data_IF_320322101357
#
_entry.id   IF_320322101357
#
_cell.length_a   1.000
_cell.length_b   1.000
_cell.length_c   1.000
_cell.angle_alpha   90.00
_cell.angle_beta   90.00
_cell.angle_gamma   90.00
#
_symmetry.space_group_name_H-M   'P 1'
#
loop_
_entity.id
_entity.type
_entity.pdbx_description
1 polymer ?
#
# COMPACT_ATOMS: atom_id res chain seq x y z
N UNK A 1 -4.27 13.25 -0.11
CA UNK A 1 -3.16 12.41 0.43
C UNK A 1 -3.07 12.98 1.89
N UNK A 2 -2.52 11.43 2.74
CA UNK A 2 -2.30 11.68 4.09
C UNK A 2 -0.50 10.75 4.47
N UNK A 3 -0.12 11.20 5.29
CA UNK A 3 1.95 10.65 5.30
C UNK A 3 1.36 9.70 5.46
N UNK A 4 0.80 9.07 6.51
CA UNK A 4 0.49 7.92 7.17
C UNK A 4 -0.37 6.80 6.57
N UNK A 5 -1.08 7.60 5.36
CA UNK A 5 -1.87 6.43 5.11
C UNK A 5 -1.04 5.30 3.72
N UNK A 6 -1.28 4.20 4.04
CA UNK A 6 -0.45 3.13 3.40
C UNK A 6 -0.57 3.15 2.01
N UNK A 7 -2.31 3.58 1.67
CA UNK A 7 -2.41 3.45 0.35
C UNK A 7 -2.18 4.61 -0.47
N UNK A 8 -1.85 5.92 0.33
CA UNK A 8 -1.59 7.10 -0.35
C UNK A 8 0.13 6.57 -0.34
N UNK A 9 1.31 5.88 0.20
CA UNK A 9 1.73 5.51 0.26
C UNK A 9 2.46 5.07 -0.84
N UNK A 10 1.61 4.09 -1.33
CA UNK A 10 1.75 3.18 -2.92
C UNK A 10 1.57 4.13 -4.09
N UNK A 11 0.33 4.89 -3.86
CA UNK A 11 1.22 5.74 -4.76
C UNK A 11 1.89 6.78 -5.52
N UNK A 12 2.57 7.62 -4.04
CA UNK A 12 3.16 8.52 -4.03
C UNK A 12 4.62 7.88 -4.69
N UNK A 13 4.41 6.40 -3.15
CA UNK A 13 6.15 5.68 -4.05
C UNK A 13 6.00 5.79 -5.87
N UNK A 14 4.79 5.20 -6.88
CA UNK A 14 5.10 5.05 -7.54
C UNK A 14 5.55 6.26 -8.79
N UNK A 15 4.81 7.63 -7.85
CA UNK A 15 4.96 8.76 -8.53
C UNK A 15 6.64 8.89 -8.75
N UNK A 16 7.02 9.35 -7.43
CA UNK A 16 8.38 9.43 -7.10
C UNK A 16 9.50 8.37 -8.17
N UNK A 17 9.10 7.14 -8.18
CA UNK A 17 10.05 6.57 -9.13
C UNK A 17 10.00 6.60 -10.54
N UNK A 18 8.62 6.98 -11.09
CA UNK A 18 8.32 7.46 -12.26
C UNK A 18 8.98 9.02 -12.67
N UNK A 19 8.88 9.87 -11.72
CA UNK A 19 9.86 11.12 -11.53
C UNK A 19 8.14 11.96 -12.25
N UNK A 20 7.52 11.47 -12.01
CA UNK A 20 6.32 11.97 -12.81
C UNK A 20 5.61 13.72 -12.10
N UNK A 21 5.81 14.76 -12.26
CA UNK A 21 5.52 15.90 -11.36
C UNK A 21 3.80 16.22 -11.24
N UNK A 22 3.82 16.34 -9.94
CA UNK A 22 2.52 16.49 -9.55
C UNK A 22 2.28 17.08 -8.36
N UNK A 23 1.66 17.63 -7.88
CA UNK A 23 1.20 18.25 -6.55
C UNK A 23 0.32 17.27 -5.48
N UNK A 24 0.97 17.73 -4.34
CA UNK A 24 0.57 16.89 -2.90
C UNK A 24 -0.69 18.46 -2.94
N UNK A 25 -2.34 17.84 -2.29
CA UNK A 25 -2.80 18.09 -1.54
C UNK A 25 -3.30 17.45 -0.33
N UNK A 26 -3.00 18.29 1.24
CA UNK A 26 -2.98 17.12 2.19
C UNK A 26 -4.30 17.13 2.53
N UNK A 27 -4.92 16.30 2.94
CA UNK A 27 -6.03 15.98 3.92
C UNK A 27 -6.12 15.13 5.07
N UNK A 28 -6.62 15.75 5.97
CA UNK A 28 -6.91 15.03 7.57
C UNK A 28 -7.53 13.39 7.26
N UNK A 29 -6.85 12.89 7.76
CA UNK A 29 -7.14 11.43 8.02
C UNK A 29 -8.41 11.40 8.76
N UNK A 30 -9.50 10.66 8.91
CA UNK A 30 -10.64 10.41 9.91
C UNK A 30 -10.51 10.23 11.24
N UNK A 31 -9.43 9.80 11.63
CA UNK A 31 -8.31 9.23 12.88
C UNK A 31 -8.01 10.71 13.94
N UNK A 32 -8.20 11.87 12.96
CA UNK A 32 -7.44 12.96 13.73
C UNK A 32 -8.27 14.07 13.55
N UNK A 33 -9.63 13.85 12.87
CA UNK A 33 -10.84 14.98 12.64
C UNK A 33 -11.48 14.80 11.60
N UNK A 34 -12.63 15.66 11.39
CA UNK A 34 -13.06 15.91 10.24
C UNK A 34 -12.53 16.22 8.84
N UNK A 35 -12.59 15.57 7.95
CA UNK A 35 -11.84 15.55 6.17
C UNK A 35 -12.50 17.39 5.94
N UNK A 36 -11.52 17.96 5.09
CA UNK A 36 -11.69 19.42 4.39
C UNK A 36 -13.18 18.95 3.47
N UNK A 37 -13.91 20.17 3.92
CA UNK A 37 -14.95 20.16 3.15
C UNK A 37 -14.80 20.10 1.07
N UNK A 38 -13.62 20.77 0.66
CA UNK A 38 -13.55 20.95 -0.36
C UNK A 38 -13.44 19.27 -0.95
N UNK A 39 -12.69 18.61 -0.12
CA UNK A 39 -12.23 17.25 -0.25
C UNK A 39 -13.60 16.21 -0.38
N UNK A 40 -14.49 16.68 1.07
CA UNK A 40 -15.86 15.87 1.00
C UNK A 40 -16.51 15.85 -0.36
N UNK A 41 -16.62 17.14 -0.96
CA UNK A 41 -17.34 17.48 -1.97
C UNK A 41 -16.84 16.73 -3.14
N UNK A 42 -15.74 17.09 -3.40
CA UNK A 42 -14.73 16.16 -4.70
C UNK A 42 -14.96 14.51 -4.31
N UNK A 43 -14.54 14.15 -3.20
CA UNK A 43 -14.73 12.11 -3.15
C UNK A 43 -15.72 12.35 -1.42
N UNK A 44 -17.16 12.00 -1.88
CA UNK A 44 -18.51 11.90 -1.25
C UNK A 44 -18.04 10.41 -0.17
N UNK A 45 -16.97 9.54 -0.51
CA UNK A 45 -16.75 8.47 0.38
C UNK A 45 -15.61 8.95 1.92
N UNK A 46 -14.82 10.14 1.35
CA UNK A 46 -14.08 10.73 2.19
C UNK A 46 -12.96 9.69 2.10
N UNK A 47 -12.67 8.66 1.56
CA UNK A 47 -11.71 7.74 1.16
C UNK A 47 -10.23 8.67 0.65
N UNK A 48 -9.00 8.19 0.76
CA UNK A 48 -7.76 8.59 0.57
C UNK A 48 -7.13 6.91 0.16
N UNK A 49 -6.18 7.31 -0.90
CA UNK A 49 -6.12 8.38 -1.90
C UNK A 49 -6.96 8.62 -2.86
N UNK A 50 -6.90 10.13 -3.10
CA UNK A 50 -7.47 10.32 -4.63
C UNK A 50 -6.29 11.16 -5.59
N UNK A 51 -6.60 10.63 -6.70
CA UNK A 51 -5.78 11.29 -8.02
C UNK A 51 -6.47 12.00 -8.71
N UNK A 52 -6.33 13.34 -9.46
CA UNK A 52 -7.00 14.14 -10.31
C UNK A 52 -5.90 13.99 -11.29
N UNK A 53 -5.75 13.34 -12.47
CA UNK A 53 -5.40 12.99 -13.95
C UNK A 53 -5.96 13.52 -14.82
N UNK A 54 -5.51 14.63 -15.56
CA UNK A 54 -5.94 15.63 -16.86
C UNK A 54 -7.60 15.66 -16.60
N UNK A 55 -7.86 16.45 -15.19
CA UNK A 55 -9.45 16.99 -15.28
C UNK A 55 -10.04 15.88 -14.79
N UNK A 56 -9.60 14.33 -14.77
CA UNK A 56 -10.64 13.08 -14.07
C UNK A 56 -10.09 12.38 -12.57
N UNK A 57 -11.31 12.58 -11.87
CA UNK A 57 -10.89 12.25 -10.10
C UNK A 57 -11.20 10.82 -10.54
N UNK A 58 -10.37 10.14 -9.78
CA UNK A 58 -9.53 8.43 -9.86
C UNK A 58 -9.51 8.33 -8.30
N UNK A 59 -10.42 7.38 -7.54
CA UNK A 59 -10.22 7.15 -6.33
C UNK A 59 -9.86 5.37 -6.29
N UNK A 60 -9.70 4.86 -5.30
CA UNK A 60 -8.90 3.23 -5.03
C UNK A 60 -7.76 3.82 -5.33
N UNK A 61 -6.53 3.55 -4.31
CA UNK A 61 -5.06 3.20 -4.79
C UNK A 61 -4.67 1.75 -5.56
N UNK A 62 -5.56 1.13 -6.61
CA UNK A 62 -4.83 0.10 -7.38
C UNK A 62 -5.74 0.68 -8.78
N UNK A 63 -6.71 1.53 -8.41
CA UNK A 63 -7.78 1.93 -10.09
C UNK A 63 -6.41 3.12 -10.27
N UNK A 64 -6.00 4.06 -9.67
CA UNK A 64 -5.20 5.27 -9.32
C UNK A 64 -3.54 4.83 -10.09
N UNK A 65 -3.29 3.38 -9.90
CA UNK A 65 -2.20 2.72 -10.34
C UNK A 65 -2.18 2.20 -11.33
N UNK A 66 -3.28 1.33 -11.63
CA UNK A 66 -3.49 1.37 -13.15
C UNK A 66 -4.02 2.33 -14.36
N UNK A 67 -4.39 3.46 -14.49
CA UNK A 67 -4.31 4.96 -14.85
C UNK A 67 -2.92 5.58 -15.09
N UNK A 68 -1.75 5.26 -13.94
CA UNK A 68 -0.78 5.69 -13.74
C UNK A 68 -0.04 4.98 -14.92
N UNK A 69 -0.40 3.88 -14.65
CA UNK A 69 0.72 2.68 -15.71
C UNK A 69 0.31 3.04 -17.09
N UNK A 70 -0.81 3.45 -17.36
CA UNK A 70 -1.68 3.42 -18.60
C UNK A 70 -0.89 4.72 -19.27
N UNK A 71 -1.31 5.84 -18.36
CA UNK A 71 -0.22 7.25 -18.78
C UNK A 71 1.20 7.24 -19.10
N UNK A 72 1.44 6.89 -18.34
CA UNK A 72 2.84 6.79 -18.14
C UNK A 72 4.28 5.41 -18.18
N UNK A 73 3.14 4.46 -18.51
CA UNK A 73 4.31 3.02 -18.57
C UNK A 73 4.16 2.49 -16.88
N UNK A 74 4.27 1.05 -17.31
CA UNK A 74 4.28 0.38 -16.48
C UNK A 74 5.66 0.25 -15.68
N UNK A 75 5.64 0.50 -13.94
CA UNK A 75 7.11 0.04 -13.28
C UNK A 75 6.97 -1.62 -13.24
N UNK A 76 8.14 -1.95 -14.28
CA UNK A 76 8.25 -3.78 -14.41
C UNK A 76 7.21 -4.65 -14.50
N UNK A 77 6.50 -5.57 -14.19
CA UNK A 77 5.26 -6.01 -14.90
C UNK A 77 4.31 -5.77 -14.84
N UNK A 78 4.21 -4.69 -13.90
CA UNK A 78 2.61 -3.61 -13.87
C UNK A 78 1.52 -4.43 -13.01
N UNK A 79 0.36 -4.02 -13.18
CA UNK A 79 -0.50 -3.83 -12.61
C UNK A 79 -1.39 -5.36 -12.83
N UNK A 80 -1.57 -5.26 -14.36
CA UNK A 80 -2.17 -6.38 -14.99
C UNK A 80 -1.17 -7.68 -14.78
N UNK A 81 0.02 -7.81 -14.53
CA UNK A 81 0.35 -8.99 -14.51
C UNK A 81 0.11 -10.15 -13.62
N UNK A 82 -0.28 -11.36 -13.72
CA UNK A 82 -1.10 -12.15 -12.63
C UNK A 82 -0.10 -12.19 -11.17
N UNK A 83 0.92 -12.35 -11.24
CA UNK A 83 2.03 -12.88 -10.36
C UNK A 83 2.13 -11.73 -9.19
N UNK A 84 2.42 -9.96 -9.76
CA UNK A 84 2.18 -8.58 -8.96
C UNK A 84 0.43 -8.99 -8.60
N UNK A 85 -0.72 -9.56 -9.26
CA UNK A 85 -2.19 -9.30 -8.86
C UNK A 85 -2.26 -10.21 -7.77
N UNK A 86 -1.53 -11.66 -7.70
CA UNK A 86 -1.40 -11.92 -6.43
C UNK A 86 -1.02 -11.46 -5.43
N UNK A 87 0.50 -11.09 -5.08
CA UNK A 87 1.11 -10.49 -4.15
C UNK A 87 0.38 -9.24 -3.78
N UNK A 88 -0.07 -8.35 -4.15
CA UNK A 88 -1.14 -7.62 -4.43
C UNK A 88 -2.96 -8.20 -3.10
N UNK A 89 -2.88 -9.39 -3.69
CA UNK A 89 -4.04 -9.64 -3.17
C UNK A 89 -3.65 -10.16 -1.56
N UNK A 90 -2.40 -11.16 -1.41
CA UNK A 90 -1.88 -11.30 -0.25
C UNK A 90 -1.47 -10.02 0.97
N UNK A 91 -0.55 -8.93 0.28
CA UNK A 91 -0.57 -7.99 1.07
C UNK A 91 -1.98 -7.78 1.44
N UNK A 92 -3.12 -7.60 0.67
CA UNK A 92 -4.37 -6.88 1.26
C UNK A 92 -4.98 -8.23 2.19
N UNK A 93 -4.85 -9.06 1.94
CA UNK A 93 -5.60 -10.41 3.19
C UNK A 93 -4.11 -10.17 4.52
N UNK A 94 -2.96 -9.64 4.20
CA UNK A 94 -2.25 -9.72 5.29
C UNK A 94 -2.67 -8.08 6.65
N UNK A 95 -2.77 -7.29 5.49
CA UNK A 95 -3.16 -5.93 6.37
C UNK A 95 -4.65 -6.28 7.10
N UNK A 96 -5.63 -7.15 5.99
CA UNK A 96 -6.75 -7.21 7.11
C UNK A 96 -6.57 -8.12 8.11
N UNK A 97 -6.31 -8.87 7.65
CA UNK A 97 -5.84 -9.79 9.18
C UNK A 97 -5.48 -8.98 10.42
N UNK A 98 -4.24 -8.29 10.15
CA UNK A 98 -3.48 -7.70 11.02
C UNK A 98 -4.83 -6.36 11.52
N UNK A 99 -5.20 -5.94 10.88
CA UNK A 99 -6.49 -5.31 11.58
C UNK A 99 -7.25 -5.68 12.35
N UNK A 100 -8.03 -6.60 11.70
CA UNK A 100 -8.48 -7.44 12.56
C UNK A 100 -8.03 -7.91 13.91
N UNK A 101 -6.89 -8.48 14.37
CA UNK A 101 -6.59 -8.96 15.40
C UNK A 101 -6.12 -7.66 16.09
N UNK A 102 -5.16 -7.00 15.59
CA UNK A 102 -4.70 -5.46 16.78
C UNK A 102 -5.70 -4.23 16.75
N UNK A 103 -6.29 -4.15 15.53
CA UNK A 103 -7.23 -2.90 15.39
C UNK A 103 -8.02 -2.73 16.10
N UNK A 104 -8.91 -3.90 16.08
CA UNK A 104 -10.55 -4.28 16.55
C UNK A 104 -10.81 -4.10 18.21
N UNK A 105 -11.75 -3.57 18.37
CA UNK A 105 -11.92 -2.94 19.81
C UNK A 105 -12.42 -4.29 20.51
N UNK A 106 -12.28 -4.62 21.58
CA UNK A 106 -12.92 -5.64 22.55
C UNK A 106 -13.15 -6.96 22.14
N UNK A 107 -12.26 -7.45 21.30
CA UNK A 107 -12.03 -8.58 21.38
C UNK A 107 -12.70 -9.51 22.36
N UNK A 108 -12.93 -10.94 22.73
CA UNK A 108 -12.92 -11.64 23.49
C UNK A 108 -11.57 -12.69 23.29
N UNK A 109 -11.05 -13.21 24.59
CA UNK A 109 -10.10 -14.15 24.50
C UNK A 109 -10.28 -15.12 23.12
N UNK A 110 -11.13 -15.78 23.55
CA UNK A 110 -11.11 -16.78 21.82
C UNK A 110 -10.97 -16.06 20.30
N UNK A 111 -12.35 -14.89 20.09
CA UNK A 111 -11.71 -14.15 18.97
C UNK A 111 -10.63 -13.65 18.80
N UNK A 112 -9.60 -13.15 19.80
CA UNK A 112 -8.59 -12.79 19.71
C UNK A 112 -7.86 -13.75 19.04
N UNK A 113 -7.58 -15.08 20.11
CA UNK A 113 -6.77 -16.14 19.68
C UNK A 113 -7.44 -16.60 18.12
N UNK A 114 -8.93 -16.52 17.24
CA UNK A 114 -8.82 -16.73 16.28
C UNK A 114 -8.28 -15.81 14.85
N UNK A 115 -8.33 -14.51 15.31
CA UNK A 115 -7.55 -13.05 14.61
C UNK A 115 -6.14 -13.12 14.67
N UNK A 116 -5.63 -14.05 15.72
CA UNK A 116 -4.32 -14.07 15.78
C UNK A 116 -3.60 -15.20 14.70
N UNK A 117 -4.30 -16.52 14.99
CA UNK A 117 -4.27 -17.53 13.82
C UNK A 117 -4.72 -16.92 12.45
N UNK A 118 -5.31 -16.48 12.18
CA UNK A 118 -5.93 -15.80 10.91
C UNK A 118 -4.53 -15.35 10.40
N UNK A 119 -3.87 -14.19 11.33
CA UNK A 119 -2.92 -13.37 10.82
C UNK A 119 -1.64 -14.01 10.64
N UNK A 120 -1.50 -15.39 11.66
CA UNK A 120 -0.42 -15.84 11.34
C UNK A 120 -0.60 -17.11 9.77
N UNK A 121 -1.44 -17.27 9.78
CA UNK A 121 -1.46 -17.84 8.28
C UNK A 121 -1.25 -17.41 7.67
N UNK A 122 -1.85 -16.01 7.38
CA UNK A 122 -1.64 -15.14 6.17
C UNK A 122 -0.20 -14.70 6.04
N UNK A 123 0.50 -14.19 7.21
CA UNK A 123 2.04 -14.22 7.35
C UNK A 123 2.96 -15.64 6.94
N UNK A 124 2.53 -16.89 7.10
CA UNK A 124 3.24 -17.97 6.41
C UNK A 124 3.19 -17.91 4.86
N UNK A 125 2.05 -17.53 4.29
CA UNK A 125 1.54 -17.30 3.21
C UNK A 125 2.33 -16.34 2.05
N UNK A 126 2.98 -15.21 3.05
CA UNK A 126 3.64 -14.04 2.64
C UNK A 126 5.20 -14.61 2.32
N UNK A 127 5.94 -15.48 4.18
CA UNK A 127 6.80 -16.15 3.48
C UNK A 127 7.13 -17.14 2.82
N UNK A 128 6.14 -17.74 2.28
CA UNK A 128 6.34 -19.01 1.05
C UNK A 128 6.28 -18.10 -0.18
N UNK A 129 5.61 -16.74 -0.03
CA UNK A 129 6.08 -15.83 -1.47
C UNK A 129 7.32 -15.63 -1.39
N UNK A 130 7.73 -15.02 -0.55
CA UNK A 130 9.10 -14.56 -0.47
C UNK A 130 10.10 -15.93 -0.72
N UNK A 131 10.27 -16.59 -0.32
CA UNK A 131 10.85 -17.96 -0.35
C UNK A 131 10.61 -18.10 -2.00
N UNK A 132 9.48 -18.11 -2.64
CA UNK A 132 9.38 -18.02 -4.43
C UNK A 132 9.94 -17.34 -4.91
N UNK A 133 9.82 -16.28 -4.71
CA UNK A 133 11.04 -15.06 -5.09
C UNK A 133 12.35 -15.00 -4.75
N UNK A 134 13.13 -15.82 -4.18
CA UNK A 134 14.42 -15.96 -4.09
C UNK A 134 14.59 -15.60 -2.22
N UNK A 135 13.68 -15.11 -1.52
CA UNK A 135 13.95 -14.92 -0.55
C UNK A 135 14.45 -13.76 0.31
N UNK A 136 14.72 -12.62 -0.74
CA UNK A 136 15.32 -10.98 -0.88
C UNK A 136 13.78 -10.39 -1.28
N UNK A 137 13.36 -10.91 -1.87
CA UNK A 137 11.94 -9.95 -2.51
C UNK A 137 10.82 -10.72 -3.06
N UNK A 138 9.89 -9.79 -2.85
CA UNK A 138 8.14 -10.87 -3.26
C UNK A 138 8.42 -11.09 -4.90
N UNK A 139 8.93 -9.78 -5.61
CA UNK A 139 8.69 -9.74 -6.55
C UNK A 139 10.40 -10.44 -7.49
N UNK A 140 10.89 -11.68 -7.90
CA UNK A 140 12.29 -11.59 -8.51
C UNK A 140 12.69 -11.25 -9.67
N UNK A 141 11.72 -10.64 -10.44
CA UNK A 141 12.15 -9.85 -11.11
C UNK A 141 12.27 -8.27 -11.55
N UNK A 142 12.40 -7.98 -9.92
CA UNK A 142 12.48 -6.95 -9.30
C UNK A 142 13.82 -6.98 -8.25
N UNK A 143 14.81 -7.23 -8.75
CA UNK A 143 16.17 -7.45 -7.26
C UNK A 143 16.22 -5.76 -7.36
N UNK A 144 16.00 -5.24 -6.13
CA UNK A 144 16.53 -4.01 -5.96
C UNK A 144 17.72 -3.53 -6.67
N UNK A 145 18.96 -4.14 -7.64
CA UNK A 145 19.97 -3.75 -7.46
C UNK A 145 20.17 -4.14 -9.40
N UNK A 146 19.16 -3.90 -9.86
CA UNK A 146 19.63 -3.72 -11.77
C UNK A 146 19.11 -2.96 -12.14
N UNK A 147 18.54 -1.79 -11.30
CA UNK A 147 19.16 0.14 -12.42
C UNK A 147 20.75 -0.03 -11.83
N UNK A 148 21.42 0.44 -13.29
CA UNK A 148 22.58 1.16 -13.39
C UNK A 148 22.04 2.85 -12.86
N UNK A 149 22.00 3.28 -12.47
CA UNK A 149 22.23 4.64 -12.13
C UNK A 149 21.43 5.42 -11.00
N UNK A 150 19.72 4.33 -10.51
CA UNK A 150 19.50 4.43 -9.31
C UNK A 150 20.01 3.70 -7.96
N UNK A 151 20.34 4.72 -7.12
CA UNK A 151 20.77 4.13 -6.03
C UNK A 151 19.80 3.58 -5.29
N UNK A 152 19.65 2.20 -4.84
CA UNK A 152 18.55 1.44 -4.64
C UNK A 152 17.93 1.40 -3.01
N UNK A 153 18.15 2.76 -2.91
CA UNK A 153 18.03 2.92 -1.10
C UNK A 153 16.12 3.03 -1.14
N UNK A 154 15.42 3.15 -1.91
CA UNK A 154 14.12 3.28 -1.66
C UNK A 154 13.29 2.08 -1.67
N UNK A 155 13.04 1.04 -2.76
CA UNK A 155 12.78 -0.19 -2.30
C UNK A 155 12.57 -0.27 -0.78
N UNK A 156 13.97 -0.84 -0.24
CA UNK A 156 14.06 -0.99 1.45
C UNK A 156 13.09 -0.41 2.22
N UNK A 157 12.60 0.94 1.70
CA UNK A 157 11.81 1.54 2.14
C UNK A 157 10.68 1.46 2.23
N UNK A 158 10.24 0.95 1.20
CA UNK A 158 8.59 0.35 0.93
C UNK A 158 8.40 -0.94 1.86
N UNK A 159 9.71 -2.30 2.11
CA UNK A 159 9.62 -3.09 2.75
C UNK A 159 9.72 -2.48 3.90
N UNK A 160 10.73 -1.94 4.54
CA UNK A 160 11.14 -1.11 5.39
C UNK A 160 9.73 -0.24 6.01
N UNK A 161 8.89 0.61 4.81
CA UNK A 161 7.46 0.90 5.34
C UNK A 161 6.29 0.09 5.87
N UNK A 162 6.20 -1.10 4.76
CA UNK A 162 5.23 -2.39 5.53
C UNK A 162 5.35 -2.83 7.07
N UNK A 163 7.06 -2.38 7.32
CA UNK A 163 7.64 -3.56 8.44
C UNK A 163 7.79 -1.86 9.90
N UNK A 164 7.64 -0.88 9.42
CA UNK A 164 7.24 0.81 10.01
C UNK A 164 6.27 1.05 10.34
N UNK A 165 5.45 0.33 8.90
CA UNK A 165 3.72 0.85 9.31
C UNK A 165 3.16 -0.53 10.26
N UNK A 166 3.34 -1.47 10.84
CA UNK A 166 3.43 -2.10 11.53
C UNK A 166 3.56 -1.82 12.92
N UNK A 167 5.36 -1.20 12.97
CA UNK A 167 5.84 -0.89 14.70
C UNK A 167 4.69 0.42 14.95
N UNK A 168 4.65 1.41 13.93
CA UNK A 168 4.22 2.70 14.20
C UNK A 168 2.46 3.00 14.56
N UNK A 169 1.83 1.75 14.41
CA UNK A 169 0.77 1.34 14.94
C UNK A 169 0.44 1.20 16.12
N UNK A 170 1.48 0.39 16.40
CA UNK A 170 1.51 -0.42 17.94
C UNK A 170 1.69 1.04 19.17
N UNK A 171 1.90 2.32 18.97
CA UNK A 171 2.29 2.94 20.14
C UNK A 171 1.24 4.44 20.09
N UNK A 172 0.07 3.95 19.31
CA UNK A 172 -1.11 5.18 20.12
C UNK A 172 -2.27 4.55 20.31
#
# INVERSE_FOLDING_TARGET
>A
HHAWCPYCQKVWLWLEFRRVPYRIRKVTMRCYGPKEPWFTAKVPSGMLPALELDGQLITESDRILEALEHAFGALGAGMHDKRVRRLRELERLLFRAWCLWLCTPRLNNRQEDQAREQFQAVARQMEAALVEGGGQWLDPDHPGGAHPGTGVRSLRRADECLLGLLQGLCLT
#
